data_IF_344431386184
#
_entry.id   IF_344431386184
#
_cell.length_a   1.000
_cell.length_b   1.000
_cell.length_c   1.000
_cell.angle_alpha   90.00
_cell.angle_beta   90.00
_cell.angle_gamma   90.00
#
_symmetry.space_group_name_H-M   'P 1'
#
loop_
_entity.id
_entity.type
_entity.pdbx_description
1 polymer ?
#
# COMPACT_ATOMS: atom_id res chain seq x y z
N UNK A 1 -8.22 -6.89 -11.11
CA UNK A 1 -7.44 -5.43 -9.97
C UNK A 1 -8.25 -4.62 -11.32
N UNK A 2 -9.06 -3.24 -10.00
CA UNK A 2 -9.09 -2.59 -11.12
C UNK A 2 -8.73 -1.21 -10.24
N UNK A 3 -8.35 0.11 -10.79
CA UNK A 3 -8.44 1.35 -10.17
C UNK A 3 -9.26 2.29 -10.09
N UNK A 4 -10.01 2.25 -8.60
CA UNK A 4 -10.73 3.60 -8.81
C UNK A 4 -10.79 4.72 -9.49
N UNK A 5 -11.58 5.53 -9.70
CA UNK A 5 -11.17 6.94 -10.63
C UNK A 5 -10.34 7.71 -9.13
N UNK A 6 -11.22 7.17 -7.79
CA UNK A 6 -10.56 8.29 -6.92
C UNK A 6 -9.15 7.96 -6.68
N UNK A 7 -8.58 6.74 -6.64
CA UNK A 7 -7.82 5.90 -6.69
C UNK A 7 -6.19 6.64 -7.79
N UNK A 8 -6.92 6.83 -8.94
CA UNK A 8 -6.08 7.29 -10.04
C UNK A 8 -5.74 8.70 -10.06
N UNK A 9 -6.45 9.81 -9.49
CA UNK A 9 -6.66 10.98 -8.92
C UNK A 9 -5.50 10.80 -7.84
N UNK A 10 -5.25 10.05 -7.02
CA UNK A 10 -4.51 10.19 -5.65
C UNK A 10 -3.21 9.94 -6.02
N UNK A 11 -3.14 8.99 -7.04
CA UNK A 11 -1.81 8.60 -7.45
C UNK A 11 -1.41 9.52 -8.61
N UNK A 12 -1.55 9.97 -9.06
CA UNK A 12 -1.27 10.87 -10.12
C UNK A 12 -0.98 12.56 -8.86
N UNK A 13 -1.70 12.94 -8.21
CA UNK A 13 -1.08 14.15 -7.23
C UNK A 13 -0.08 13.09 -6.15
N UNK A 14 0.04 12.26 -5.53
CA UNK A 14 1.27 11.55 -5.08
C UNK A 14 2.41 11.14 -5.49
N UNK A 15 2.10 10.58 -6.47
CA UNK A 15 3.35 9.89 -7.07
C UNK A 15 3.52 10.13 -8.71
N UNK A 16 2.83 11.35 -9.07
CA UNK A 16 3.02 11.65 -10.40
C UNK A 16 2.40 10.41 -11.69
N UNK A 17 1.75 9.86 -11.34
CA UNK A 17 1.41 8.81 -12.05
C UNK A 17 0.23 8.61 -13.17
N UNK A 18 0.34 8.72 -14.06
CA UNK A 18 -0.43 8.50 -15.20
C UNK A 18 -1.62 6.80 -15.53
N UNK A 19 -2.78 7.00 -15.96
CA UNK A 19 -3.41 5.99 -15.93
C UNK A 19 -3.04 4.72 -15.58
N UNK A 20 -2.08 4.32 -17.13
CA UNK A 20 -1.55 3.35 -17.04
C UNK A 20 -0.42 2.83 -16.25
N UNK A 21 0.32 3.82 -15.78
CA UNK A 21 1.48 3.49 -14.63
C UNK A 21 0.33 3.31 -13.31
N UNK A 22 -0.52 3.86 -12.96
CA UNK A 22 -1.30 4.13 -12.04
C UNK A 22 -1.90 2.45 -11.83
N UNK A 23 -2.51 1.46 -12.80
CA UNK A 23 -2.57 0.24 -13.25
C UNK A 23 -1.77 -0.37 -12.86
N UNK A 24 -0.44 -0.62 -13.77
CA UNK A 24 0.85 -1.15 -13.37
C UNK A 24 1.30 -1.25 -11.46
N UNK A 25 1.25 0.03 -11.29
CA UNK A 25 1.73 -0.10 -9.88
C UNK A 25 1.04 -0.42 -8.71
N UNK A 26 -0.69 -0.03 -8.97
CA UNK A 26 -1.53 -1.21 -8.43
C UNK A 26 -1.37 -3.02 -8.04
N UNK A 27 -1.28 -3.45 -9.47
CA UNK A 27 -1.02 -4.46 -9.68
C UNK A 27 0.31 -5.41 -9.01
N UNK A 28 1.39 -4.65 -9.34
CA UNK A 28 2.55 -4.29 -8.33
C UNK A 28 2.36 -4.66 -6.93
N UNK A 29 1.63 -3.91 -6.06
CA UNK A 29 1.36 -3.58 -4.90
C UNK A 29 0.90 -4.23 -4.23
N UNK A 30 -0.71 -5.11 -5.46
CA UNK A 30 -1.27 -5.79 -4.67
C UNK A 30 -0.38 -7.63 -4.26
N UNK A 31 0.11 -7.31 -5.37
CA UNK A 31 0.97 -8.97 -5.65
C UNK A 31 2.36 -9.19 -4.83
N UNK A 32 2.88 -8.09 -4.83
CA UNK A 32 4.39 -7.98 -4.29
C UNK A 32 4.38 -7.02 -2.95
N UNK A 33 3.47 -6.56 -2.67
CA UNK A 33 3.40 -5.22 -1.34
C UNK A 33 3.24 -6.10 0.03
N UNK A 34 4.18 -5.97 1.06
CA UNK A 34 3.89 -6.30 2.38
C UNK A 34 2.39 -6.37 3.01
N UNK A 35 1.97 -7.91 3.45
CA UNK A 35 0.43 -7.81 3.76
C UNK A 35 0.40 -7.28 5.09
N UNK A 36 -0.57 -7.21 5.74
CA UNK A 36 -0.52 -7.06 7.25
C UNK A 36 -0.60 -8.31 8.40
N UNK A 37 -0.14 -9.34 7.78
CA UNK A 37 0.71 -10.75 8.21
C UNK A 37 2.18 -10.57 8.37
N UNK A 38 2.85 -9.33 7.39
CA UNK A 38 4.17 -9.60 7.56
C UNK A 38 4.74 -8.47 8.51
N UNK A 39 3.67 -7.47 8.81
CA UNK A 39 4.12 -6.45 9.98
C UNK A 39 4.08 -6.87 11.07
N UNK A 40 4.96 -6.06 11.81
CA UNK A 40 5.31 -6.31 13.02
C UNK A 40 5.65 -4.85 13.67
N UNK A 41 6.22 -4.92 15.00
CA UNK A 41 6.34 -3.69 15.65
C UNK A 41 5.36 -2.34 15.39
N UNK A 42 5.90 -1.17 15.36
CA UNK A 42 5.29 -0.03 14.88
C UNK A 42 4.92 0.13 13.62
N UNK A 43 5.38 -0.67 12.91
CA UNK A 43 4.65 -0.59 11.55
C UNK A 43 3.05 -1.18 11.10
N UNK A 44 3.33 -2.46 12.39
CA UNK A 44 1.81 -2.98 12.19
C UNK A 44 0.62 -2.05 13.12
N UNK A 45 1.40 -1.71 13.73
CA UNK A 45 0.13 -0.58 14.96
C UNK A 45 -0.21 0.48 14.22
N UNK A 46 0.92 1.06 12.99
CA UNK A 46 0.43 2.06 12.12
C UNK A 46 -0.64 2.00 11.63
N UNK A 47 -0.92 0.62 10.53
CA UNK A 47 -1.72 0.22 9.83
C UNK A 47 -2.46 -0.16 10.50
N UNK A 48 -2.83 -0.73 11.52
CA UNK A 48 -4.23 -1.02 12.23
C UNK A 48 -4.73 -0.18 12.56
N UNK A 49 -4.14 1.18 13.03
CA UNK A 49 -4.52 2.78 12.90
C UNK A 49 -5.22 3.04 11.59
N UNK A 50 -4.84 2.68 10.26
CA UNK A 50 -5.60 3.26 9.26
C UNK A 50 -7.15 2.41 8.60
N UNK A 51 -7.33 1.23 9.15
CA UNK A 51 -7.64 0.35 9.22
C UNK A 51 -9.09 1.09 9.72
N UNK A 52 -8.85 1.40 10.88
CA UNK A 52 -10.24 1.75 11.65
C UNK A 52 -10.85 3.09 10.66
N UNK A 53 -9.62 3.92 10.58
CA UNK A 53 -10.36 5.38 9.89
C UNK A 53 -10.83 4.97 8.25
N UNK A 54 -11.14 3.98 7.61
CA UNK A 54 -11.11 2.85 6.62
C UNK A 54 -12.16 1.81 6.53
N UNK A 55 -13.15 1.65 7.51
CA UNK A 55 -13.63 0.91 8.05
C UNK A 55 -14.48 -0.52 6.76
N UNK A 56 -14.25 0.44 5.17
CA UNK A 56 -14.53 -0.91 3.89
C UNK A 56 -13.67 -1.33 3.50
N UNK A 57 -12.44 -0.93 3.80
CA UNK A 57 -10.85 -1.31 3.13
C UNK A 57 -10.86 -2.51 4.04
N UNK A 58 -10.41 -3.55 3.15
CA UNK A 58 -9.67 -5.03 4.10
C UNK A 58 -8.55 -5.33 3.81
N UNK A 59 -8.23 -5.05 2.92
CA UNK A 59 -6.53 -4.81 2.46
C UNK A 59 -5.90 -3.91 2.13
N UNK A 60 -4.55 -3.81 2.95
CA UNK A 60 -3.80 -2.57 3.30
C UNK A 60 -2.26 -3.76 2.22
N UNK A 61 -1.54 -2.94 1.57
CA UNK A 61 -0.53 -3.19 0.96
C UNK A 61 0.54 -2.50 1.19
N UNK A 62 1.28 -2.71 1.54
CA UNK A 62 2.84 -1.51 2.02
C UNK A 62 4.08 -1.75 0.98
N UNK A 63 4.11 -1.04 -0.12
CA UNK A 63 5.09 -1.37 -1.49
C UNK A 63 6.11 0.35 -1.32
N UNK A 64 7.12 0.05 -1.38
CA UNK A 64 7.46 0.93 -1.24
C UNK A 64 7.85 1.70 -0.32
N UNK A 65 7.08 3.50 -0.50
CA UNK A 65 7.25 4.29 0.49
C UNK A 65 5.51 4.93 0.61
N UNK A 66 4.94 3.96 -0.12
CA UNK A 66 3.58 4.12 0.24
C UNK A 66 2.58 2.78 0.73
N UNK A 67 1.01 3.16 1.47
CA UNK A 67 0.62 2.29 1.40
C UNK A 67 -1.05 2.36 0.80
N UNK A 68 -0.83 1.18 0.16
CA UNK A 68 -2.16 1.16 -0.89
C UNK A 68 -3.64 0.36 -0.09
N UNK A 69 -4.15 0.89 -0.39
CA UNK A 69 -5.59 0.85 0.27
C UNK A 69 -6.59 0.46 -0.63
N UNK A 70 -6.61 -1.54 -0.43
CA UNK A 70 -8.02 -2.13 -1.32
C UNK A 70 -9.05 -2.01 -0.52
N UNK A 71 -10.27 -2.95 -1.55
CA UNK A 71 -11.71 -3.17 -0.77
C UNK A 71 -11.42 -4.61 -2.36
N UNK A 72 -11.45 -5.59 -1.73
CA UNK A 72 -11.12 -6.57 -2.35
C UNK A 72 -9.89 -6.22 -3.66
N UNK A 73 -10.37 -6.50 -5.16
CA UNK A 73 -9.10 -6.34 -6.11
C UNK A 73 -9.61 -5.41 -6.50
N UNK A 74 -10.12 -3.65 -5.53
CA UNK A 74 -10.64 -2.51 -6.29
C UNK A 74 -9.27 -1.62 -5.24
N UNK A 75 -8.32 -0.76 -6.05
CA UNK A 75 -7.78 0.11 -5.06
C UNK A 75 -8.39 1.29 -5.25
N UNK A 76 -8.46 1.42 -4.04
CA UNK A 76 -9.42 2.71 -3.38
C UNK A 76 -8.71 4.21 -3.03
N UNK A 77 -7.32 4.03 -2.36
CA UNK A 77 -6.72 4.97 -1.91
C UNK A 77 -4.98 5.05 -2.28
N UNK A 78 -4.29 5.61 -1.80
CA UNK A 78 -3.03 5.64 -1.66
C UNK A 78 -2.07 6.75 -0.89
N UNK A 79 -2.03 6.54 0.57
CA UNK A 79 -1.04 7.08 1.48
C UNK A 79 0.23 6.80 1.38
N UNK A 80 0.90 8.22 2.10
CA UNK A 80 2.26 8.24 2.48
C UNK A 80 2.54 7.56 3.94
N UNK A 81 3.85 6.26 3.50
CA UNK A 81 4.14 6.13 5.07
C UNK A 81 4.78 6.87 5.92
N UNK A 82 4.69 6.81 7.03
CA UNK A 82 5.73 8.28 7.98
C UNK A 82 6.93 7.47 8.01
N UNK A 83 7.92 8.83 7.65
CA UNK A 83 9.41 8.61 6.82
C UNK A 83 9.98 7.54 7.65
N UNK A 84 9.66 7.69 8.97
CA UNK A 84 10.59 6.58 10.04
C UNK A 84 9.89 5.00 10.10
N UNK A 85 8.86 4.66 9.32
CA UNK A 85 8.32 3.57 9.04
C UNK A 85 8.87 3.17 8.02
N UNK A 86 9.41 3.47 7.17
CA UNK A 86 9.82 3.33 5.63
C UNK A 86 10.92 2.20 5.86
N UNK A 87 11.92 2.65 6.60
CA UNK A 87 12.85 1.81 6.71
C UNK A 87 12.59 0.38 7.11
N UNK A 88 11.53 0.13 8.06
CA UNK A 88 11.37 -0.76 8.22
C UNK A 88 10.54 -1.71 7.13
N UNK A 89 9.83 -0.88 6.20
CA UNK A 89 9.49 -2.02 5.07
C UNK A 89 10.23 -2.21 4.76
N UNK A 90 10.93 -1.39 3.72
CA UNK A 90 12.73 -1.89 2.88
C UNK A 90 13.43 -3.06 3.63
N UNK A 91 13.59 -3.12 5.03
CA UNK A 91 14.07 -4.62 5.65
C UNK A 91 12.97 -5.60 5.93
N UNK A 92 11.86 -5.73 6.03
CA UNK A 92 10.88 -6.89 6.10
C UNK A 92 10.75 -7.23 4.34
N UNK A 93 10.35 -6.34 3.79
CA UNK A 93 10.55 -6.61 2.06
C UNK A 93 11.64 -7.22 1.75
N UNK A 94 12.86 -7.61 1.93
CA UNK A 94 14.24 -7.89 1.59
C UNK A 94 14.27 -9.33 2.19
N UNK A 95 13.83 -9.32 3.92
CA UNK A 95 14.10 -10.61 4.28
C UNK A 95 12.92 -11.80 3.77
N UNK A 96 11.94 -11.06 3.31
CA UNK A 96 10.59 -12.24 2.42
C UNK A 96 10.85 -12.93 1.33
N UNK A 97 12.51 -12.02 0.66
CA UNK A 97 12.43 -12.41 -0.72
C UNK A 97 14.01 -12.99 -0.90
N UNK A 98 14.47 -13.20 0.21
CA UNK A 98 15.60 -14.19 0.30
C UNK A 98 15.24 -16.26 0.79
N UNK A 99 14.06 -16.70 0.01
CA UNK A 99 13.99 -18.01 -0.33
C UNK A 99 13.63 -18.38 -1.32
#
# INVERSE_FOLDING_TARGET
MQVTKHAKERLKERCGLNDKSSERMAKIAYEKGLRHGDLTGNLKKWVDKQYFYNRRANQIRLYGDKAYIFHNQNLITVIQIPHNLVKEVVRISKEGNEI
#
